data_IF_189635801995
#
_entry.id   IF_189635801995
#
_cell.length_a   1.000
_cell.length_b   1.000
_cell.length_c   1.000
_cell.angle_alpha   90.00
_cell.angle_beta   90.00
_cell.angle_gamma   90.00
#
_symmetry.space_group_name_H-M   'P 1'
#
loop_
_entity.id
_entity.type
_entity.pdbx_description
1 polymer ?
#
# COMPACT_ATOMS: atom_id res chain seq x y z
N UNK A 1 7.27 5.84 -9.85
CA UNK A 1 6.60 7.14 -9.26
C UNK A 1 6.78 7.20 -7.89
N UNK A 2 6.29 8.12 -7.41
CA UNK A 2 7.02 8.78 -5.73
C UNK A 2 5.57 8.79 -4.87
N UNK A 3 5.77 7.87 -3.88
CA UNK A 3 5.09 7.73 -2.48
C UNK A 3 5.63 8.54 -1.41
N UNK A 4 4.56 9.15 -1.40
CA UNK A 4 5.06 10.45 0.50
C UNK A 4 3.94 9.53 1.51
N UNK A 5 4.63 8.77 2.65
CA UNK A 5 3.28 8.37 3.93
C UNK A 5 4.00 9.40 4.89
N UNK A 6 2.59 10.40 4.97
CA UNK A 6 2.38 11.12 6.10
C UNK A 6 1.91 11.32 7.55
N UNK A 7 2.92 11.09 8.44
CA UNK A 7 1.67 11.01 9.78
C UNK A 7 1.39 12.34 10.21
N UNK A 8 0.06 12.45 10.08
CA UNK A 8 -0.84 13.71 9.93
C UNK A 8 -1.28 13.13 11.27
N UNK A 9 -0.90 12.91 12.37
CA UNK A 9 -1.89 12.46 13.70
C UNK A 9 -1.22 11.47 14.70
N UNK A 10 -1.27 11.86 16.29
CA UNK A 10 -1.12 10.43 16.79
C UNK A 10 -1.54 8.90 16.29
N UNK A 11 -2.53 8.66 15.88
CA UNK A 11 -3.19 7.63 15.22
C UNK A 11 -4.00 7.92 13.86
N UNK A 12 -2.95 8.97 12.97
CA UNK A 12 -3.70 9.21 11.46
C UNK A 12 -2.30 9.68 10.20
N UNK A 13 -2.84 8.64 9.12
CA UNK A 13 -1.73 9.35 8.45
C UNK A 13 -2.51 9.55 7.13
N UNK A 14 -1.55 10.03 5.90
CA UNK A 14 -2.02 10.48 5.02
C UNK A 14 -0.65 9.53 3.72
N UNK A 15 -1.47 9.49 2.49
CA UNK A 15 -0.42 8.85 1.17
C UNK A 15 -0.72 10.37 0.59
N UNK A 16 0.69 9.94 -0.19
CA UNK A 16 0.46 11.03 -1.25
C UNK A 16 0.87 10.62 -2.31
N UNK A 17 1.23 11.02 -3.90
CA UNK A 17 1.42 9.95 -4.52
C UNK A 17 1.47 10.88 -5.69
N UNK A 18 2.93 11.27 -6.49
CA UNK A 18 3.32 12.27 -6.91
C UNK A 18 3.96 11.37 -8.73
N UNK A 19 3.17 11.79 -9.46
CA UNK A 19 2.93 11.16 -10.56
C UNK A 19 4.13 12.46 -11.51
N UNK A 20 5.20 11.41 -12.39
CA UNK A 20 6.13 12.50 -13.21
C UNK A 20 5.60 13.32 -13.97
N UNK A 21 4.57 13.28 -14.04
CA UNK A 21 3.58 14.58 -15.53
C UNK A 21 2.11 14.56 -15.23
N UNK A 22 2.40 14.58 -13.64
CA UNK A 22 0.86 14.13 -13.52
C UNK A 22 0.65 15.39 -11.97
N UNK A 23 -1.45 15.36 -11.49
CA UNK A 23 -0.89 15.50 -10.60
C UNK A 23 -0.89 15.24 -9.30
N UNK A 24 -0.72 15.81 -8.38
CA UNK A 24 -0.38 15.16 -6.34
C UNK A 24 -1.99 14.20 -6.37
N UNK A 25 -1.85 13.19 -5.90
CA UNK A 25 -2.87 12.78 -5.77
C UNK A 25 -2.56 12.02 -4.29
N UNK A 26 -3.81 12.39 -3.87
CA UNK A 26 -3.84 12.17 -2.06
C UNK A 26 -4.90 11.63 -1.71
N UNK A 27 -4.96 10.25 -0.57
CA UNK A 27 -5.68 9.84 0.24
C UNK A 27 -5.47 10.37 2.22
N UNK A 28 -6.69 11.37 2.73
CA UNK A 28 -6.38 11.99 4.00
C UNK A 28 -7.61 12.14 4.34
N UNK A 29 -8.32 11.19 5.64
CA UNK A 29 -7.36 10.01 6.17
C UNK A 29 -7.14 9.77 5.73
N UNK A 30 -5.88 8.37 5.51
CA UNK A 30 -5.67 7.28 5.21
C UNK A 30 -5.97 6.13 5.92
N UNK A 31 -7.09 5.15 5.62
CA UNK A 31 -7.64 4.05 6.81
C UNK A 31 -6.66 3.44 7.06
N UNK A 32 -6.92 2.39 8.61
CA UNK A 32 -5.85 1.67 9.05
C UNK A 32 -4.62 1.75 9.44
N UNK A 33 -4.47 2.68 10.33
CA UNK A 33 -3.53 3.15 10.90
C UNK A 33 -3.09 1.76 11.77
N UNK A 34 -1.84 1.87 12.11
CA UNK A 34 -1.02 0.92 12.29
C UNK A 34 0.20 1.67 13.03
N UNK A 35 1.23 1.67 14.24
CA UNK A 35 2.02 2.37 14.82
C UNK A 35 3.22 1.82 14.36
N UNK A 36 3.41 0.62 13.68
CA UNK A 36 4.83 0.21 12.95
C UNK A 36 4.38 0.03 11.70
N UNK A 37 3.65 -0.06 10.74
CA UNK A 37 3.61 -0.24 9.37
C UNK A 37 1.99 0.13 9.09
N UNK A 38 1.52 1.26 9.06
CA UNK A 38 0.22 1.51 8.61
C UNK A 38 -0.20 0.44 7.30
N UNK A 39 -1.54 0.31 6.96
CA UNK A 39 -2.42 -0.38 6.41
C UNK A 39 -1.74 -0.35 4.44
N UNK A 40 -2.05 1.23 3.99
CA UNK A 40 -1.22 1.28 2.90
C UNK A 40 0.13 1.23 2.56
N UNK A 41 1.05 0.84 3.71
CA UNK A 41 2.54 0.80 3.46
C UNK A 41 2.59 -0.65 3.33
N UNK A 42 1.87 -1.24 3.70
CA UNK A 42 2.02 -2.71 3.88
C UNK A 42 1.55 -3.16 2.12
N UNK A 43 0.26 -2.42 1.68
CA UNK A 43 0.24 -2.68 0.27
C UNK A 43 1.55 -2.03 -0.54
N UNK A 44 1.77 -1.42 0.22
CA UNK A 44 2.80 -0.49 -0.97
C UNK A 44 4.04 -1.50 -1.14
N UNK A 45 4.46 -2.41 -0.15
CA UNK A 45 5.68 -3.31 -0.12
C UNK A 45 5.27 -4.46 -0.94
N UNK A 46 4.10 -5.00 -0.39
CA UNK A 46 3.91 -6.47 -1.11
C UNK A 46 2.98 -5.86 -2.95
N UNK A 47 2.67 -5.60 -3.26
CA UNK A 47 2.25 -4.86 -4.49
C UNK A 47 3.86 -4.85 -5.44
N UNK A 48 4.71 -4.56 -4.86
CA UNK A 48 6.18 -3.79 -5.37
C UNK A 48 6.71 -5.27 -5.01
N UNK A 49 6.46 -5.68 -4.27
CA UNK A 49 7.39 -6.76 -3.98
C UNK A 49 6.76 -8.67 -4.95
N UNK A 50 5.66 -8.34 -4.88
CA UNK A 50 4.65 -9.32 -6.16
C UNK A 50 4.22 -8.81 -7.60
N UNK A 51 4.72 -7.88 -8.01
CA UNK A 51 4.39 -7.01 -9.49
C UNK A 51 3.26 -7.29 -9.21
N UNK A 52 2.39 -6.63 -8.81
CA UNK A 52 0.54 -6.47 -8.55
C UNK A 52 0.33 -5.10 -8.87
N UNK A 53 0.04 -5.10 -10.29
CA UNK A 53 -0.09 -4.03 -10.87
C UNK A 53 -1.40 -3.13 -10.87
N UNK A 54 -2.42 -4.44 -11.09
CA UNK A 54 -3.48 -4.25 -10.73
C UNK A 54 -4.66 -3.93 -9.20
N UNK A 55 -3.73 -3.35 -8.11
CA UNK A 55 -4.29 -2.74 -7.11
C UNK A 55 -3.76 -1.35 -6.68
N UNK A 56 -3.46 -1.19 -5.47
CA UNK A 56 -3.72 0.11 -5.48
C UNK A 56 -2.73 1.13 -5.66
N UNK A 57 -1.15 0.79 -5.79
CA UNK A 57 -0.01 1.84 -6.32
C UNK A 57 0.25 1.29 -7.85
N UNK A 58 -0.33 0.25 -8.50
CA UNK A 58 0.14 -0.06 -10.07
C UNK A 58 -0.50 0.90 -10.54
N UNK A 59 -2.43 0.99 -10.18
CA UNK A 59 -3.05 2.05 -10.81
C UNK A 59 -2.47 3.26 -10.77
N UNK A 60 -2.37 3.61 -9.44
CA UNK A 60 -1.62 4.96 -9.22
C UNK A 60 -0.68 5.52 -10.54
N UNK A 61 0.08 4.02 -10.34
CA UNK A 61 2.00 4.24 -11.52
C UNK A 61 1.23 4.44 -12.65
N UNK A 62 -0.09 3.70 -13.08
CA UNK A 62 -0.76 3.63 -14.32
C UNK A 62 -1.55 5.01 -14.71
N UNK A 63 -1.64 6.04 -13.56
CA UNK A 63 -2.47 7.04 -13.68
C UNK A 63 -3.60 7.46 -13.57
N UNK A 64 -3.68 5.91 -12.60
CA UNK A 64 -5.24 6.14 -12.09
C UNK A 64 -5.34 6.69 -10.51
N UNK A 65 -6.80 6.76 -9.86
CA UNK A 65 -7.24 7.15 -8.72
C UNK A 65 -7.02 6.03 -7.52
N UNK A 66 -7.10 4.43 -7.78
CA UNK A 66 -7.70 3.50 -6.84
C UNK A 66 -8.81 3.48 -6.51
N UNK A 67 -9.71 4.12 -7.30
CA UNK A 67 -11.12 5.15 -6.36
C UNK A 67 -10.55 5.72 -5.07
N UNK A 68 -9.91 5.74 -4.24
CA UNK A 68 -9.97 6.64 -2.99
C UNK A 68 -8.93 7.57 -3.01
N UNK A 69 -8.22 7.84 -4.06
CA UNK A 69 -7.41 8.87 -3.57
C UNK A 69 -7.90 9.97 -4.83
N UNK A 70 -7.61 11.37 -4.23
CA UNK A 70 -8.37 12.38 -4.76
C UNK A 70 -6.96 13.50 -5.74
N UNK A 71 -7.24 13.95 -6.36
CA UNK A 71 -6.08 15.19 -7.12
C UNK A 71 -6.39 16.03 -5.86
N UNK A 72 -5.22 16.91 -5.45
CA UNK A 72 -4.86 17.88 -4.51
C UNK A 72 -4.19 18.93 -5.55
N UNK A 73 -5.21 20.40 -5.99
CA UNK A 73 -4.50 21.33 -6.86
C UNK A 73 -4.35 22.34 -6.10
N UNK A 74 -2.34 22.59 -6.56
CA UNK A 74 -1.73 23.39 -6.27
C UNK A 74 -2.64 25.23 -6.45
N UNK A 75 -3.61 25.45 -6.98
CA UNK A 75 -3.93 26.51 -7.37
C UNK A 75 -5.68 26.86 -8.02
N UNK A 76 -6.96 26.89 -7.01
CA UNK A 76 -7.97 27.59 -7.68
C UNK A 76 -8.97 26.23 -8.60
N UNK A 77 -10.14 26.58 -8.32
CA UNK A 77 -11.28 25.74 -9.65
C UNK A 77 -10.95 26.47 -11.06
N UNK A 78 -9.80 26.38 -11.78
CA UNK A 78 -9.72 26.90 -12.91
C UNK A 78 -10.81 25.59 -14.17
N UNK A 79 -10.77 26.14 -15.33
CA UNK A 79 -11.50 25.44 -16.36
C UNK A 79 -10.62 23.88 -16.99
N UNK A 80 -9.36 24.47 -16.37
CA UNK A 80 -7.91 23.16 -16.74
C UNK A 80 -8.09 22.32 -15.41
N UNK A 81 -8.59 22.92 -14.49
CA UNK A 81 -8.28 21.85 -13.21
C UNK A 81 -9.92 20.81 -13.46
N UNK A 82 -10.98 21.48 -14.30
CA UNK A 82 -12.34 20.93 -13.77
C UNK A 82 -12.18 19.38 -15.07
N UNK A 83 -10.81 19.96 -16.61
CA UNK A 83 -10.47 18.96 -17.61
C UNK A 83 -9.90 17.74 -17.25
N UNK A 84 -8.90 18.58 -16.09
CA UNK A 84 -7.66 17.04 -15.64
C UNK A 84 -8.45 16.31 -14.84
N UNK A 85 -9.62 16.61 -14.08
CA UNK A 85 -10.27 15.71 -13.17
C UNK A 85 -11.28 14.69 -14.12
N UNK A 86 -11.63 14.94 -15.24
CA UNK A 86 -12.27 14.56 -16.22
C UNK A 86 -11.39 13.23 -16.60
N UNK A 87 -10.30 13.99 -16.71
CA UNK A 87 -9.45 12.86 -17.88
C UNK A 87 -8.72 11.94 -16.75
N UNK A 88 -8.56 12.01 -15.35
CA UNK A 88 -8.43 11.05 -14.28
C UNK A 88 -9.57 10.35 -14.22
N UNK A 89 -10.68 10.94 -13.84
CA UNK A 89 -11.92 9.61 -14.03
C UNK A 89 -11.80 8.44 -15.20
N UNK A 90 -11.89 9.73 -16.67
CA UNK A 90 -12.22 8.31 -17.47
C UNK A 90 -11.24 7.35 -17.67
N UNK A 91 -9.80 8.31 -16.91
CA UNK A 91 -8.46 6.65 -16.57
C UNK A 91 -8.93 6.01 -16.08
N UNK A 92 -9.00 6.05 -14.87
CA UNK A 92 -9.59 5.33 -14.04
C UNK A 92 -10.84 4.18 -13.89
N UNK A 93 -11.96 4.61 -14.92
CA UNK A 93 -12.52 3.72 -15.09
C UNK A 93 -12.15 2.83 -16.25
N UNK A 94 -11.39 3.18 -16.92
CA UNK A 94 -10.74 2.38 -17.72
C UNK A 94 -9.78 1.56 -17.20
N UNK A 95 -8.90 1.63 -16.16
CA UNK A 95 -8.10 0.77 -15.55
C UNK A 95 -8.98 0.21 -14.62
N UNK A 96 -10.15 0.40 -13.91
CA UNK A 96 -10.81 -0.16 -12.71
C UNK A 96 -12.34 -1.44 -13.71
N UNK A 97 -11.40 -2.48 -14.57
CA UNK A 97 -12.68 -3.73 -14.55
C UNK A 97 -13.40 -3.78 -12.71
N UNK A 98 -14.55 -4.30 -12.67
CA UNK A 98 -14.70 -4.43 -11.50
C UNK A 98 -14.16 -5.30 -10.82
N UNK A 99 -14.12 -5.22 -9.36
CA UNK A 99 -13.03 -6.24 -8.74
C UNK A 99 -11.92 -7.14 -9.26
N UNK A 100 -11.18 -6.87 -9.54
CA UNK A 100 -9.68 -6.93 -10.02
C UNK A 100 -9.38 -7.91 -9.26
N UNK A 101 -8.78 -9.12 -9.44
CA UNK A 101 -8.43 -10.00 -9.11
C UNK A 101 -6.89 -9.43 -8.11
N UNK A 102 -6.55 -8.31 -8.67
CA UNK A 102 -5.38 -8.31 -8.47
C UNK A 102 -5.60 -7.80 -7.05
N UNK A 103 -6.57 -6.79 -6.45
CA UNK A 103 -6.76 -6.17 -5.49
C UNK A 103 -6.98 -7.52 -4.44
N UNK A 104 -7.85 -8.66 -4.94
CA UNK A 104 -7.73 -9.76 -4.25
C UNK A 104 -6.54 -10.49 -3.42
N UNK A 105 -5.28 -10.16 -4.78
CA UNK A 105 -4.40 -11.22 -4.25
C UNK A 105 -3.43 -9.87 -3.42
N UNK A 106 -3.36 -8.09 -3.75
CA UNK A 106 -3.27 -7.84 -2.75
C UNK A 106 -2.99 -7.72 -1.05
N UNK A 107 -5.04 -7.49 -1.03
CA UNK A 107 -4.97 -8.24 0.46
C UNK A 107 -4.24 -9.60 1.02
N UNK A 108 -4.46 -10.47 0.11
CA UNK A 108 -3.92 -11.66 0.47
C UNK A 108 -2.06 -11.37 0.94
N UNK A 109 -1.69 -10.95 0.26
CA UNK A 109 -0.07 -10.91 0.49
C UNK A 109 0.27 -10.02 1.09
N UNK A 110 -0.54 -8.87 1.55
CA UNK A 110 -0.82 -7.86 2.36
C UNK A 110 -0.93 -8.71 4.44
N UNK A 111 -1.84 -8.94 3.95
CA UNK A 111 -2.24 -10.20 4.95
C UNK A 111 -1.02 -11.42 5.59
N UNK A 112 -0.68 -12.09 4.60
CA UNK A 112 0.50 -12.87 4.71
C UNK A 112 1.69 -12.66 5.01
N UNK A 113 2.55 -11.57 4.35
CA UNK A 113 3.35 -11.02 4.61
C UNK A 113 3.47 -9.88 6.09
N UNK A 114 2.64 -9.77 6.03
CA UNK A 114 2.41 -8.84 7.49
C UNK A 114 2.56 -9.66 8.55
N UNK A 115 1.71 -10.65 8.21
CA UNK A 115 1.81 -12.05 9.78
C UNK A 115 3.34 -12.56 10.00
N UNK A 116 3.77 -12.79 8.62
CA UNK A 116 5.48 -13.34 8.70
C UNK A 116 6.16 -12.51 8.79
N UNK A 117 6.10 -11.02 8.84
CA UNK A 117 7.08 -10.13 9.40
C UNK A 117 7.09 -10.07 11.29
N UNK A 118 6.06 -10.16 11.58
CA UNK A 118 5.28 -10.30 12.99
C UNK A 118 5.60 -11.46 13.26
N UNK A 119 5.38 -12.72 13.53
CA UNK A 119 6.21 -13.71 13.54
C UNK A 119 7.74 -13.85 13.79
N UNK A 120 8.50 -12.87 13.17
CA UNK A 120 10.23 -12.90 12.82
C UNK A 120 10.59 -11.58 13.82
N UNK A 121 9.46 -10.69 14.38
CA UNK A 121 9.84 -9.42 15.42
C UNK A 121 10.71 -9.84 16.54
N UNK A 122 11.69 -9.23 16.49
CA UNK A 122 12.11 -9.51 18.15
C UNK A 122 11.42 -8.78 19.50
N UNK A 123 10.70 -8.09 18.91
CA UNK A 123 9.34 -8.07 20.08
C UNK A 123 8.27 -8.97 20.42
N UNK A 124 8.41 -9.36 21.11
CA UNK A 124 7.37 -10.71 21.74
C UNK A 124 6.17 -10.38 21.94
N UNK A 125 5.65 -9.12 21.75
CA UNK A 125 4.48 -8.74 21.87
C UNK A 125 3.58 -8.74 20.43
N UNK A 126 4.79 -8.02 19.36
CA UNK A 126 4.26 -8.58 17.73
C UNK A 126 4.44 -9.63 17.78
N UNK A 127 5.25 -10.35 17.99
CA UNK A 127 5.04 -12.09 17.75
C UNK A 127 4.11 -12.55 18.00
N UNK A 128 3.72 -12.14 19.03
CA UNK A 128 2.20 -13.35 19.93
C UNK A 128 0.70 -12.75 18.50
N UNK A 129 0.87 -11.33 18.86
CA UNK A 129 0.16 -10.92 17.74
C UNK A 129 0.07 -11.95 16.01
N UNK A 130 1.67 -12.04 15.61
CA UNK A 130 1.90 -12.75 14.81
C UNK A 130 1.53 -14.16 14.49
N UNK A 131 1.45 -14.77 16.01
CA UNK A 131 1.06 -16.14 16.32
C UNK A 131 -0.54 -16.31 16.56
N UNK A 132 -1.06 -15.19 16.75
CA UNK A 132 -2.08 -15.47 16.50
C UNK A 132 -2.81 -15.40 14.74
N UNK A 133 -2.49 -14.48 14.29
CA UNK A 133 -2.68 -14.43 13.11
C UNK A 133 -2.18 -15.63 11.93
N UNK A 134 -1.64 -16.75 12.58
CA UNK A 134 -1.09 -17.38 11.95
C UNK A 134 -1.44 -18.61 10.82
N UNK A 135 -3.27 -19.06 12.08
CA UNK A 135 -4.14 -20.19 11.54
C UNK A 135 -4.20 -19.34 10.33
N UNK A 136 -5.22 -18.40 10.09
CA UNK A 136 -5.97 -17.26 8.71
C UNK A 136 -4.30 -17.57 7.86
N UNK A 137 -3.10 -17.11 8.32
CA UNK A 137 -2.57 -16.67 7.09
C UNK A 137 -2.07 -18.20 6.45
N UNK A 138 -2.25 -19.27 7.39
CA UNK A 138 -1.75 -20.84 6.43
C UNK A 138 -3.27 -20.43 5.70
N UNK A 139 -4.59 -20.59 6.45
CA UNK A 139 -5.73 -20.74 5.59
C UNK A 139 -5.73 -20.38 3.97
N UNK A 140 -5.48 -19.07 3.99
CA UNK A 140 -5.31 -17.96 2.93
C UNK A 140 -4.27 -18.76 2.28
N UNK A 141 -3.35 -18.75 2.17
CA UNK A 141 -2.06 -19.47 1.25
C UNK A 141 -2.74 -20.95 1.26
N UNK A 142 -3.20 -21.67 1.61
CA UNK A 142 -4.21 -22.79 0.97
C UNK A 142 -4.50 -22.90 0.20
N UNK A 143 -5.84 -21.79 0.10
CA UNK A 143 -6.74 -21.39 -0.66
C UNK A 143 -6.17 -20.97 -1.96
N UNK A 144 -5.20 -20.18 -2.05
CA UNK A 144 -3.99 -19.90 -3.43
C UNK A 144 -4.55 -20.25 -4.47
N UNK A 145 -4.88 -20.01 -5.51
CA UNK A 145 -4.01 -20.92 -7.06
C UNK A 145 -2.91 -21.26 -6.73
N UNK A 146 -2.36 -22.23 -7.40
CA UNK A 146 -0.96 -23.07 -7.49
C UNK A 146 0.26 -21.73 -7.80
N UNK A 147 -0.15 -21.51 -8.96
CA UNK A 147 0.74 -20.49 -9.37
C UNK A 147 0.70 -19.19 -8.37
N UNK A 148 0.17 -18.41 -8.24
CA UNK A 148 0.15 -17.18 -6.85
C UNK A 148 0.50 -17.76 -5.86
N UNK A 149 0.64 -19.02 -4.99
CA UNK A 149 1.26 -19.62 -3.87
C UNK A 149 2.84 -19.95 -4.46
N UNK A 150 2.89 -20.22 -6.02
CA UNK A 150 4.25 -20.78 -5.84
C UNK A 150 5.49 -19.15 -5.73
N UNK A 151 4.54 -18.52 -5.78
CA UNK A 151 5.40 -16.47 -5.44
C UNK A 151 6.24 -16.48 -4.03
N UNK A 152 5.53 -17.02 -3.11
CA UNK A 152 5.73 -16.90 -2.01
C UNK A 152 7.11 -17.96 -1.32
N UNK A 153 8.21 -17.98 -2.40
CA UNK A 153 9.20 -18.86 -1.72
C UNK A 153 10.18 -17.91 -0.56
N UNK A 154 11.07 -18.66 -0.43
CA UNK A 154 11.73 -18.24 0.95
C UNK A 154 12.53 -16.98 0.95
N UNK A 155 13.00 -16.87 -0.34
CA UNK A 155 13.56 -16.47 -0.70
C UNK A 155 12.84 -14.92 -0.59
N UNK A 156 11.96 -14.74 -1.29
CA UNK A 156 10.99 -13.45 -1.92
C UNK A 156 10.41 -13.38 -0.04
N UNK A 157 9.85 -13.92 0.60
CA UNK A 157 9.14 -13.62 1.68
C UNK A 157 10.72 -13.01 2.30
N UNK A 158 11.79 -13.73 2.63
CA UNK A 158 12.68 -13.15 3.69
C UNK A 158 13.00 -11.59 3.05
N UNK A 159 13.06 -11.11 1.72
CA UNK A 159 12.98 -9.71 1.23
C UNK A 159 11.78 -9.28 1.28
N UNK A 160 10.43 -9.86 1.65
CA UNK A 160 9.91 -8.89 2.14
C UNK A 160 9.33 -8.11 3.25
N UNK A 161 10.11 -9.53 4.40
CA UNK A 161 10.52 -8.92 5.41
C UNK A 161 11.32 -8.05 5.83
N UNK A 162 12.52 -8.06 5.58
CA UNK A 162 13.83 -6.96 5.62
C UNK A 162 12.88 -5.73 5.21
N UNK A 163 12.08 -5.30 3.91
CA UNK A 163 11.50 -4.15 3.39
C UNK A 163 10.45 -3.90 4.44
N UNK A 164 9.66 -4.78 4.99
CA UNK A 164 8.87 -4.30 6.31
C UNK A 164 9.69 -3.90 7.60
N UNK A 165 10.71 -4.47 7.76
CA UNK A 165 11.73 -3.96 9.19
C UNK A 165 12.32 -2.85 8.49
N UNK A 166 12.99 -2.25 7.56
CA UNK A 166 13.32 -1.42 7.29
C UNK A 166 12.29 0.20 7.29
N UNK A 167 11.31 -0.44 6.84
CA UNK A 167 10.07 1.18 6.60
C UNK A 167 9.16 1.10 7.63
N UNK A 168 9.26 -0.10 8.64
CA UNK A 168 8.61 -0.10 10.13
C UNK A 168 9.42 1.09 10.78
N UNK A 169 10.85 0.91 11.03
CA UNK A 169 11.70 1.52 11.29
C UNK A 169 11.65 3.08 11.42
N UNK A 170 11.40 3.43 9.95
CA UNK A 170 11.36 4.62 9.58
C UNK A 170 10.01 5.00 9.92
N UNK A 171 8.89 4.21 9.93
CA UNK A 171 7.67 5.23 10.01
C UNK A 171 7.41 5.27 11.86
N UNK A 172 7.62 4.06 12.40
CA UNK A 172 8.00 4.63 13.88
C UNK A 172 8.77 5.79 14.58
N UNK A 173 9.46 5.55 13.72
CA UNK A 173 10.94 7.01 13.93
C UNK A 173 9.87 8.63 13.73
N UNK A 174 8.90 8.52 13.14
CA UNK A 174 7.95 9.74 12.42
C UNK A 174 7.52 10.44 13.42
N UNK A 175 7.71 11.91 13.60
CA UNK A 175 7.05 12.82 14.33
C UNK A 175 5.40 13.08 13.28
N UNK A 176 4.51 13.60 14.13
CA UNK A 176 3.49 14.40 13.77
C UNK A 176 3.86 15.43 12.87
N UNK A 177 3.62 15.72 11.52
CA UNK A 177 3.92 16.17 10.45
C UNK A 177 5.11 15.83 9.62
N UNK A 178 5.75 14.60 10.29
CA UNK A 178 7.01 14.03 9.14
C UNK A 178 6.35 13.05 7.87
N UNK A 179 7.66 12.30 7.29
CA UNK A 179 6.67 12.07 6.17
C UNK A 179 8.02 10.81 5.54
N UNK A 180 7.63 9.55 5.54
CA UNK A 180 8.45 8.94 4.82
C UNK A 180 8.04 8.57 3.03
N UNK A 181 8.88 8.52 2.35
CA UNK A 181 8.95 8.78 0.95
C UNK A 181 9.92 7.62 -0.25
N UNK A 182 9.46 7.09 -0.71
CA UNK A 182 9.67 5.83 -1.08
C UNK A 182 9.44 5.62 -2.76
N UNK A 183 10.52 5.35 -3.71
CA UNK A 183 10.02 5.11 -5.07
C UNK A 183 9.15 3.79 -5.23
N UNK A 184 8.34 3.74 -6.40
CA UNK A 184 7.36 2.81 -6.57
C UNK A 184 7.56 3.00 -8.48
#
# INVERSE_FOLDING_TARGET
MTVCFVRTGERRYAVRAMLPAGPVLEMNPAPGFDPWVPHDLQHFIVEKHFDIAGAVFGRLAAGGTAGTFHSVEQGGASREASRQRRKLAARDQRLMPEQSEDYARSERATYVCWQDWLEHSDDPALRARGAEMAPSARSLVASMAPAERALYTPARRAAVRQEFARLSRQWAALGVGESLTESW
#
